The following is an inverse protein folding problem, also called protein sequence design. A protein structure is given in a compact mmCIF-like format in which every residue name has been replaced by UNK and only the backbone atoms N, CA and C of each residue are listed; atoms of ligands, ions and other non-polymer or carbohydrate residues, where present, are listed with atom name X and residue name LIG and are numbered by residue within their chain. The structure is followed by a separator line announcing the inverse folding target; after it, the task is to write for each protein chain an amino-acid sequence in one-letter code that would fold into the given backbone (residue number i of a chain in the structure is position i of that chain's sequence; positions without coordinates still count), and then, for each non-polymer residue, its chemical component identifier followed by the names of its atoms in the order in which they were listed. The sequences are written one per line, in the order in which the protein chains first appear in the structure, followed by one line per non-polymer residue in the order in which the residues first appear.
data_IF_817756708593
#
_entry.id   IF_817756708593
#
_cell.length_a   1.000
_cell.length_b   1.000
_cell.length_c   1.000
_cell.angle_alpha   90.00
_cell.angle_beta   90.00
_cell.angle_gamma   90.00
#
_symmetry.space_group_name_H-M   'P 1'
#
loop_
_entity.id
_entity.type
_entity.pdbx_description
1 polymer ?
#
# COMPACT_ATOMS: atom_id res chain seq x y z
N UNK A 1 -19.52 18.84 20.32
CA UNK A 1 -20.77 19.33 21.81
C UNK A 1 -22.16 19.85 21.59
N UNK A 2 -23.40 19.84 21.01
CA UNK A 2 -24.54 18.82 21.58
C UNK A 2 -25.85 18.58 20.97
N UNK A 3 -26.15 17.96 21.67
CA UNK A 3 -27.38 17.00 21.31
C UNK A 3 -28.49 17.72 21.67
N UNK A 4 -29.77 17.66 20.74
CA UNK A 4 -30.78 17.05 21.45
C UNK A 4 -32.23 16.63 20.69
N UNK A 5 -33.08 16.00 22.22
CA UNK A 5 -33.54 14.78 21.41
C UNK A 5 -34.98 15.03 21.92
N UNK A 6 -35.89 14.70 20.86
CA UNK A 6 -37.54 15.13 21.29
C UNK A 6 -38.01 13.48 21.15
N UNK A 7 -38.89 12.91 22.06
CA UNK A 7 -39.62 12.16 22.44
C UNK A 7 -40.98 12.58 22.10
N UNK A 8 -41.94 10.80 21.78
CA UNK A 8 -43.33 11.25 21.35
C UNK A 8 -43.70 9.43 21.88
N UNK A 9 -43.96 9.00 22.81
CA UNK A 9 -44.75 7.83 22.87
C UNK A 9 -46.16 7.75 22.60
N UNK A 10 -46.53 6.05 22.30
CA UNK A 10 -47.87 5.59 22.38
C UNK A 10 -48.94 5.34 21.60
N UNK A 11 -48.48 3.88 21.65
CA UNK A 11 -50.03 3.32 21.50
C UNK A 11 -49.73 1.46 21.47
N UNK A 12 -49.72 0.44 22.15
CA UNK A 12 -49.28 -0.81 22.17
C UNK A 12 -50.45 -1.79 22.35
N UNK A 13 -51.00 -2.82 21.63
CA UNK A 13 -51.55 -3.67 21.59
C UNK A 13 -52.60 -4.26 20.50
N UNK A 14 -52.13 -4.45 19.23
CA UNK A 14 -52.81 -5.67 18.90
C UNK A 14 -51.65 -5.96 17.37
N UNK A 15 -50.72 -6.20 17.56
CA UNK A 15 -50.11 -6.15 15.77
C UNK A 15 -49.66 -7.70 15.92
N UNK A 16 -49.24 -8.05 17.43
CA UNK A 16 -47.93 -9.01 17.70
C UNK A 16 -48.48 -10.10 16.93
N UNK A 17 -49.59 -11.02 17.21
CA UNK A 17 -50.52 -11.99 16.71
C UNK A 17 -50.34 -12.32 15.32
N UNK A 18 -50.48 -11.48 14.38
CA UNK A 18 -50.39 -11.40 12.53
C UNK A 18 -48.73 -11.18 12.49
N UNK A 19 -47.57 -10.98 13.05
CA UNK A 19 -46.23 -11.09 12.66
C UNK A 19 -45.63 -12.27 12.52
N UNK A 20 -46.32 -13.33 13.92
CA UNK A 20 -45.97 -14.49 14.66
C UNK A 20 -46.31 -15.78 13.18
N UNK A 21 -47.19 -15.38 12.79
CA UNK A 21 -47.55 -16.13 11.59
C UNK A 21 -47.47 -15.68 9.85
N UNK A 22 -46.59 -14.87 9.38
CA UNK A 22 -45.88 -14.54 8.65
C UNK A 22 -44.47 -14.45 8.71
N UNK A 23 -43.87 -15.13 9.71
CA UNK A 23 -42.43 -15.58 9.80
C UNK A 23 -42.23 -17.01 9.61
N UNK A 24 -42.96 -18.02 9.26
CA UNK A 24 -42.81 -19.13 9.56
C UNK A 24 -43.21 -19.46 8.25
N UNK A 25 -43.14 -18.28 6.83
CA UNK A 25 -43.23 -18.79 5.56
C UNK A 25 -42.13 -17.95 4.80
N UNK A 26 -41.19 -17.15 5.16
CA UNK A 26 -40.06 -16.63 4.75
C UNK A 26 -38.93 -17.47 4.79
N UNK A 27 -38.88 -18.41 5.84
CA UNK A 27 -37.32 -19.03 5.88
C UNK A 27 -36.60 -19.77 5.19
N UNK A 28 -37.21 -20.00 4.03
CA UNK A 28 -36.53 -21.32 2.73
C UNK A 28 -36.14 -20.83 1.43
N UNK A 29 -36.76 -19.17 1.37
CA UNK A 29 -35.91 -18.86 0.00
C UNK A 29 -34.99 -17.29 -0.08
N UNK A 30 -35.22 -17.09 1.49
CA UNK A 30 -33.81 -15.66 1.53
C UNK A 30 -32.45 -16.22 1.02
N UNK A 31 -32.24 -17.60 1.81
CA UNK A 31 -30.77 -17.96 1.99
C UNK A 31 -29.81 -18.36 0.36
N UNK A 32 -30.83 -18.88 -0.20
CA UNK A 32 -30.24 -19.46 -1.85
C UNK A 32 -30.28 -18.40 -2.57
N UNK A 33 -30.79 -16.84 -2.23
CA UNK A 33 -30.35 -15.78 -3.35
C UNK A 33 -29.00 -14.73 -2.82
N UNK A 34 -28.92 -15.36 -1.56
CA UNK A 34 -27.51 -14.39 -0.68
C UNK A 34 -26.64 -15.06 -1.00
N UNK A 35 -26.61 -16.30 -0.55
CA UNK A 35 -25.40 -17.42 -1.31
C UNK A 35 -24.82 -17.42 -2.65
N UNK A 36 -25.71 -17.03 -3.88
CA UNK A 36 -25.60 -17.21 -4.86
C UNK A 36 -24.87 -15.50 -5.71
N UNK A 37 -25.28 -14.33 -4.67
CA UNK A 37 -25.09 -13.28 -5.05
C UNK A 37 -23.33 -12.93 -4.52
N UNK A 38 -23.22 -13.70 -2.89
CA UNK A 38 -21.29 -14.05 -2.11
C UNK A 38 -20.31 -14.61 -3.21
N UNK A 39 -21.24 -15.80 -3.89
CA UNK A 39 -20.28 -16.72 -4.35
C UNK A 39 -19.95 -16.48 -6.00
N UNK A 40 -20.51 -15.29 -6.49
CA UNK A 40 -20.74 -14.23 -7.56
C UNK A 40 -19.43 -13.43 -7.48
N UNK A 41 -20.07 -12.64 -7.14
CA UNK A 41 -18.92 -11.37 -6.29
C UNK A 41 -17.56 -11.76 -5.57
N UNK A 42 -17.21 -13.26 -5.47
CA UNK A 42 -16.05 -13.76 -4.91
C UNK A 42 -15.49 -14.20 -6.44
N UNK A 43 -16.32 -14.68 -7.20
CA UNK A 43 -15.70 -15.58 -8.17
C UNK A 43 -15.51 -13.85 -9.12
N UNK A 44 -16.16 -12.73 -9.56
CA UNK A 44 -15.45 -11.90 -9.76
C UNK A 44 -14.46 -11.16 -9.50
N UNK A 45 -14.03 -10.73 -8.38
CA UNK A 45 -13.08 -10.62 -7.49
C UNK A 45 -11.90 -11.35 -8.30
N UNK A 46 -11.97 -12.75 -7.88
CA UNK A 46 -10.86 -13.77 -8.53
C UNK A 46 -10.39 -13.64 -9.84
N UNK A 47 -11.44 -13.34 -11.07
CA UNK A 47 -11.28 -13.38 -12.33
C UNK A 47 -10.85 -11.81 -12.37
N UNK A 48 -11.36 -10.73 -11.60
CA UNK A 48 -10.51 -9.39 -11.81
C UNK A 48 -8.96 -9.02 -10.96
N UNK A 49 -8.89 -9.73 -10.02
CA UNK A 49 -7.49 -9.58 -9.99
C UNK A 49 -6.54 -10.56 -10.66
N UNK A 50 -7.18 -12.06 -10.93
CA UNK A 50 -6.34 -12.46 -11.57
C UNK A 50 -5.80 -11.99 -12.90
N UNK A 51 -6.94 -11.15 -13.76
CA UNK A 51 -6.29 -10.49 -14.99
C UNK A 51 -5.71 -9.42 -14.75
N UNK A 52 -5.22 -8.74 -13.19
CA UNK A 52 -4.12 -8.30 -13.43
C UNK A 52 -3.30 -8.79 -13.19
N UNK A 53 -3.22 -9.59 -11.75
CA UNK A 53 -1.76 -10.65 -12.10
C UNK A 53 -1.25 -11.44 -13.45
N UNK A 54 -2.05 -11.45 -14.42
CA UNK A 54 -1.72 -12.01 -15.52
C UNK A 54 -1.18 -10.84 -16.45
N UNK A 55 -1.77 -10.01 -16.28
CA UNK A 55 -1.35 -8.81 -17.11
C UNK A 55 -0.06 -8.04 -16.86
N UNK A 56 0.67 -8.27 -15.71
CA UNK A 56 1.37 -7.42 -14.83
C UNK A 56 3.03 -8.87 -15.51
N UNK A 57 2.36 -10.40 -15.07
CA UNK A 57 3.24 -10.90 -15.37
C UNK A 57 3.45 -10.81 -17.18
N UNK A 58 2.79 -10.96 -17.89
CA UNK A 58 2.59 -10.84 -19.11
C UNK A 58 3.95 -9.69 -19.73
N UNK A 59 3.24 -8.57 -19.25
CA UNK A 59 3.91 -7.14 -19.75
C UNK A 59 5.64 -7.50 -18.97
N UNK A 60 5.71 -7.70 -17.50
CA UNK A 60 7.09 -8.67 -17.31
C UNK A 60 7.87 -9.37 -17.88
N UNK A 61 7.57 -10.76 -18.69
CA UNK A 61 7.91 -11.34 -20.12
C UNK A 61 8.25 -10.94 -21.10
N UNK A 62 7.39 -9.82 -21.66
CA UNK A 62 7.07 -9.14 -22.79
C UNK A 62 8.44 -8.17 -23.02
N UNK A 63 8.90 -7.13 -21.74
CA UNK A 63 9.84 -6.45 -21.59
C UNK A 63 10.96 -7.00 -21.81
N UNK A 64 11.09 -7.99 -20.56
CA UNK A 64 12.54 -8.97 -20.56
C UNK A 64 12.80 -9.48 -21.94
N UNK A 65 11.59 -10.31 -22.53
CA UNK A 65 11.89 -10.72 -24.42
C UNK A 65 12.12 -9.21 -25.38
N UNK A 66 12.29 -8.10 -24.69
CA UNK A 66 12.19 -6.87 -25.59
C UNK A 66 13.66 -6.29 -25.40
N UNK A 67 14.32 -6.71 -23.90
CA UNK A 67 15.57 -6.11 -23.41
C UNK A 67 15.30 -4.50 -22.73
N UNK A 68 13.95 -4.71 -22.18
CA UNK A 68 13.71 -2.72 -22.02
C UNK A 68 14.20 -3.06 -20.62
N UNK A 69 14.73 -2.08 -20.04
CA UNK A 69 14.96 -1.63 -18.67
C UNK A 69 13.78 -1.11 -17.90
N UNK A 70 13.41 -0.47 -18.62
CA UNK A 70 12.14 -0.02 -17.91
C UNK A 70 11.02 -0.38 -16.90
N UNK A 71 10.67 -0.43 -16.12
CA UNK A 71 9.76 -1.36 -15.11
C UNK A 71 8.25 -1.44 -16.23
N UNK A 72 8.19 -2.62 -16.44
CA UNK A 72 6.99 -2.64 -17.14
C UNK A 72 5.73 -2.40 -16.64
N UNK A 73 5.58 -2.47 -15.50
CA UNK A 73 4.12 -1.66 -14.36
C UNK A 73 3.92 -0.88 -14.82
N UNK A 74 4.96 0.13 -14.62
CA UNK A 74 4.74 1.83 -15.09
C UNK A 74 4.08 1.94 -16.54
N UNK A 75 4.61 1.26 -17.64
CA UNK A 75 4.55 1.28 -18.58
C UNK A 75 2.45 0.79 -18.67
N UNK A 76 2.65 -0.13 -18.29
CA UNK A 76 1.01 -0.66 -18.14
C UNK A 76 0.02 0.25 -17.37
N UNK A 77 0.26 0.36 -16.61
CA UNK A 77 -0.75 1.69 -15.85
C UNK A 77 -0.67 2.85 -16.71
N UNK A 78 0.28 3.54 -17.66
CA UNK A 78 0.00 4.39 -18.96
C UNK A 78 -0.96 4.23 -19.58
N UNK A 79 -0.50 2.68 -20.23
CA UNK A 79 -1.56 1.98 -21.34
C UNK A 79 -3.30 1.91 -20.78
N UNK A 80 -3.27 1.39 -19.46
CA UNK A 80 -4.65 1.34 -19.19
C UNK A 80 -5.12 2.26 -18.64
N UNK A 81 -4.20 3.27 -18.50
CA UNK A 81 -5.08 4.74 -17.87
C UNK A 81 -5.41 5.32 -19.13
N UNK A 82 -4.48 5.23 -20.16
CA UNK A 82 -4.88 5.79 -22.29
C UNK A 82 -5.95 5.28 -22.91
N UNK A 83 -6.21 3.90 -22.08
CA UNK A 83 -6.86 2.90 -23.12
C UNK A 83 -8.75 3.58 -22.08
N UNK A 84 -8.18 3.91 -21.06
CA UNK A 84 -9.40 4.19 -20.31
C UNK A 84 -10.09 5.25 -20.36
N UNK A 85 -9.14 6.54 -21.06
CA UNK A 85 -9.41 7.78 -21.67
C UNK A 85 -10.16 7.79 -22.82
N UNK A 86 -9.23 7.57 -24.18
CA UNK A 86 -9.84 6.91 -25.21
C UNK A 86 -11.47 6.24 -25.28
N UNK A 87 -11.59 5.37 -24.14
CA UNK A 87 -13.03 4.89 -24.14
C UNK A 87 -14.19 5.51 -23.55
N UNK A 88 -13.69 6.73 -22.54
CA UNK A 88 -14.58 7.37 -22.55
C UNK A 88 -14.87 8.81 -22.98
N UNK A 89 -13.80 9.14 -23.89
CA UNK A 89 -14.14 10.04 -24.95
C UNK A 89 -15.03 9.22 -25.96
N UNK A 90 -14.73 7.76 -26.52
CA UNK A 90 -15.42 7.36 -27.66
C UNK A 90 -16.67 6.70 -27.67
N UNK A 91 -16.52 5.86 -26.66
CA UNK A 91 -17.72 4.87 -25.50
C UNK A 91 -17.42 5.12 -24.33
N UNK A 92 -18.39 6.14 -23.55
CA UNK A 92 -18.30 6.07 -22.52
C UNK A 92 -19.14 5.02 -21.83
N UNK A 93 -20.14 4.34 -22.01
CA UNK A 93 -20.68 3.43 -21.26
C UNK A 93 -19.54 2.47 -21.15
N UNK A 94 -18.69 1.98 -22.06
CA UNK A 94 -17.84 0.86 -21.81
C UNK A 94 -16.38 1.05 -21.16
N UNK A 95 -16.45 2.32 -20.86
CA UNK A 95 -15.26 2.89 -19.95
C UNK A 95 -15.87 2.74 -18.31
N UNK A 96 -17.26 3.02 -18.56
CA UNK A 96 -17.92 2.94 -17.20
C UNK A 96 -17.76 1.17 -16.85
N UNK A 97 -17.73 0.20 -17.87
CA UNK A 97 -18.39 -0.79 -17.93
C UNK A 97 -17.00 -1.40 -17.61
N UNK A 98 -15.88 -0.94 -17.88
CA UNK A 98 -14.61 -1.89 -17.66
C UNK A 98 -13.97 -1.07 -16.13
N UNK A 99 -14.38 -0.02 -15.53
CA UNK A 99 -14.14 0.27 -14.39
C UNK A 99 -15.11 -0.30 -13.28
N UNK A 100 -16.01 -0.64 -13.81
CA UNK A 100 -17.02 -1.75 -12.60
C UNK A 100 -16.68 -2.93 -12.64
N UNK A 101 -16.10 -3.47 -13.41
CA UNK A 101 -15.34 -4.87 -13.99
C UNK A 101 -14.25 -5.16 -13.03
N UNK A 102 -13.27 -3.74 -13.00
CA UNK A 102 -12.13 -4.28 -12.18
C UNK A 102 -12.43 -3.55 -10.69
N UNK A 103 -13.32 -3.45 -10.78
CA UNK A 103 -13.79 -2.18 -9.21
C UNK A 103 -13.68 -3.24 -8.17
N UNK A 104 -14.01 -4.63 -7.64
CA UNK A 104 -13.59 -5.91 -7.25
C UNK A 104 -12.15 -6.03 -6.83
N UNK A 105 -11.11 -5.92 -7.76
CA UNK A 105 -9.54 -6.28 -7.86
C UNK A 105 -9.25 -4.84 -7.21
N UNK A 106 -10.01 -3.91 -7.51
CA UNK A 106 -8.89 -2.50 -7.53
C UNK A 106 -9.54 -2.29 -5.74
N UNK A 107 -10.69 -2.58 -5.30
CA UNK A 107 -10.44 -2.06 -3.78
C UNK A 107 -10.32 -3.13 -3.07
N UNK A 108 -10.46 -4.30 -3.66
CA UNK A 108 -9.25 -5.62 -2.70
C UNK A 108 -7.70 -5.52 -2.66
N UNK A 109 -6.98 -4.51 -3.76
CA UNK A 109 -5.79 -4.09 -3.74
C UNK A 109 -5.70 -3.01 -2.77
N UNK A 110 -6.58 -1.90 -2.78
CA UNK A 110 -6.53 -0.98 -1.91
C UNK A 110 -6.69 -1.20 -0.73
N UNK A 111 -8.00 -2.36 -0.08
CA UNK A 111 -7.40 -2.66 1.07
C UNK A 111 -5.97 -2.94 1.98
N UNK A 112 -5.15 -3.97 0.64
CA UNK A 112 -4.19 -4.60 1.55
C UNK A 112 -2.64 -3.82 0.86
N UNK A 113 -3.54 -2.86 0.65
CA UNK A 113 -2.05 -1.82 -0.38
C UNK A 113 -0.73 -1.54 0.67
N UNK A 114 -0.71 -1.43 2.09
CA UNK A 114 0.20 -1.49 2.48
C UNK A 114 0.82 -2.69 3.16
N UNK A 115 -0.05 -3.53 3.06
CA UNK A 115 0.88 -4.97 3.35
C UNK A 115 1.76 -5.58 2.04
N UNK A 116 1.92 -5.41 1.05
CA UNK A 116 2.46 -5.49 -0.01
C UNK A 116 3.92 -5.33 -0.28
N UNK A 117 3.68 -4.20 0.40
CA UNK A 117 5.46 -3.30 1.27
C UNK A 117 6.30 -3.59 2.26
N UNK A 118 5.34 -4.18 3.25
CA UNK A 118 6.05 -4.41 4.27
C UNK A 118 7.25 -5.68 4.10
N UNK A 119 7.40 -6.52 2.79
CA UNK A 119 8.23 -7.42 3.32
C UNK A 119 9.63 -7.27 2.99
N UNK A 120 9.60 -5.78 2.83
CA UNK A 120 11.25 -4.92 2.50
C UNK A 120 11.46 -4.53 4.21
N UNK A 121 10.36 -4.53 4.84
CA UNK A 121 10.85 -3.95 6.28
C UNK A 121 11.31 -5.02 6.82
N UNK A 122 10.64 -6.28 6.75
CA UNK A 122 10.85 -7.62 7.74
C UNK A 122 12.07 -7.69 7.71
N UNK A 123 12.79 -7.76 6.34
CA UNK A 123 14.12 -7.85 6.09
C UNK A 123 15.06 -7.33 6.54
N UNK A 124 15.10 -5.93 7.04
CA UNK A 124 15.59 -4.94 7.56
C UNK A 124 16.50 -4.73 8.02
N UNK A 125 16.38 -5.88 9.14
CA UNK A 125 17.56 -6.48 10.08
C UNK A 125 18.64 -7.04 9.68
N UNK A 126 18.29 -8.10 8.39
CA UNK A 126 18.92 -8.56 7.52
C UNK A 126 20.24 -7.86 6.59
N UNK A 127 19.51 -6.40 6.34
CA UNK A 127 19.74 -5.65 5.14
C UNK A 127 20.93 -4.42 5.66
N UNK A 128 20.53 -4.41 6.42
CA UNK A 128 20.93 -2.92 7.45
C UNK A 128 22.88 -3.56 8.23
N UNK A 129 22.35 -4.98 8.59
CA UNK A 129 23.92 -5.15 9.44
C UNK A 129 24.68 -4.80 9.41
N UNK A 130 25.16 -4.56 8.14
CA UNK A 130 26.53 -4.56 7.37
C UNK A 130 26.86 -2.74 7.33
N UNK A 131 25.76 -2.04 7.74
CA UNK A 131 26.10 -0.58 7.50
C UNK A 131 26.12 -0.22 8.95
N UNK A 132 27.59 1.00 8.45
CA UNK A 132 28.09 1.21 9.98
C UNK A 132 26.66 2.65 10.44
N UNK A 133 26.69 2.49 11.75
CA UNK A 133 25.87 3.52 12.55
C UNK A 133 26.09 4.48 12.06
N UNK A 134 27.10 4.69 11.96
CA UNK A 134 27.23 6.63 11.53
C UNK A 134 26.65 6.84 10.26
N UNK A 135 26.87 5.69 8.88
CA UNK A 135 26.13 5.88 7.92
C UNK A 135 24.24 5.88 7.96
N UNK A 136 23.77 5.26 8.99
CA UNK A 136 22.22 5.45 9.25
C UNK A 136 21.93 6.62 10.11
N UNK A 137 22.57 7.11 10.95
CA UNK A 137 22.76 8.51 11.10
C UNK A 137 22.33 9.72 10.29
N UNK A 138 23.71 9.71 8.97
CA UNK A 138 23.45 10.49 7.85
C UNK A 138 22.21 10.37 7.42
N UNK A 139 21.62 9.25 7.19
CA UNK A 139 20.42 8.97 6.07
C UNK A 139 19.28 9.40 7.30
N UNK A 140 19.17 9.00 8.39
CA UNK A 140 18.21 9.84 9.25
C UNK A 140 17.76 11.43 9.28
N UNK A 141 19.02 12.20 9.08
CA UNK A 141 19.30 13.03 8.81
C UNK A 141 18.94 14.39 7.48
N UNK A 142 18.95 13.33 6.41
CA UNK A 142 19.07 13.18 4.82
C UNK A 142 17.22 13.06 4.61
N UNK A 143 16.77 12.07 5.51
CA UNK A 143 15.48 11.66 5.57
C UNK A 143 14.38 12.47 5.82
N UNK A 144 14.78 12.97 7.40
CA UNK A 144 14.02 14.11 8.28
C UNK A 144 14.31 15.47 7.79
N UNK A 145 15.84 16.21 7.24
CA UNK A 145 15.51 17.12 6.38
C UNK A 145 15.28 17.61 5.18
N UNK A 146 15.38 16.65 4.62
CA UNK A 146 14.80 16.53 3.17
C UNK A 146 13.22 16.51 3.15
N UNK A 147 12.61 15.63 4.06
CA UNK A 147 11.74 15.68 3.90
C UNK A 147 10.58 17.12 4.29
N UNK A 148 11.19 18.25 5.04
CA UNK A 148 10.26 19.25 5.06
C UNK A 148 11.24 20.39 4.12
N UNK A 149 12.43 20.00 3.52
CA UNK A 149 12.57 20.77 2.22
C UNK A 149 11.73 20.69 1.38
N UNK A 150 11.51 19.24 0.95
CA UNK A 150 10.89 19.31 0.16
C UNK A 150 9.54 19.21 -0.17
N UNK A 151 8.91 19.01 1.52
CA UNK A 151 7.49 19.79 1.25
C UNK A 151 7.30 21.22 0.81
N UNK A 152 8.30 21.92 2.04
CA UNK A 152 8.62 23.54 1.37
C UNK A 152 8.61 23.80 -0.04
N UNK A 153 9.39 23.25 -0.61
CA UNK A 153 9.04 23.26 -2.35
C UNK A 153 8.38 22.87 -2.77
N UNK A 154 7.35 22.14 -2.58
CA UNK A 154 6.15 21.26 -3.21
C UNK A 154 5.31 22.48 -2.52
N UNK A 155 4.70 23.01 -1.85
CA UNK A 155 3.68 23.96 -1.36
C UNK A 155 4.34 24.99 -1.72
N UNK A 156 5.30 25.81 -1.67
CA UNK A 156 5.49 26.95 -1.98
C UNK A 156 5.66 27.14 -3.64
N UNK A 157 5.79 26.28 -4.65
CA UNK A 157 5.65 25.79 -5.66
C UNK A 157 3.98 26.22 -6.14
N UNK A 158 3.66 24.88 -5.45
CA UNK A 158 2.27 25.25 -5.62
C UNK A 158 1.16 26.74 -5.68
N UNK A 159 1.39 27.29 -4.35
CA UNK A 159 0.72 27.98 -3.95
C UNK A 159 1.24 29.37 -4.77
N UNK A 160 2.74 29.19 -5.31
CA UNK A 160 2.54 30.04 -6.56
C UNK A 160 2.27 30.02 -8.11
N UNK A 161 2.02 28.79 -8.28
CA UNK A 161 1.81 28.50 -9.87
C UNK A 161 -0.29 29.08 -9.68
N UNK A 162 -0.48 28.31 -8.50
CA UNK A 162 -2.07 28.06 -8.38
C UNK A 162 -2.52 30.37 -8.64
N UNK A 163 -1.22 31.14 -7.78
CA UNK A 163 -1.63 32.84 -7.67
C UNK A 163 -1.50 33.20 -9.13
N UNK A 164 -0.91 32.31 -10.09
CA UNK A 164 -0.68 32.63 -11.25
C UNK A 164 -1.98 32.22 -12.07
N UNK A 165 -2.32 30.95 -11.85
CA UNK A 165 -3.45 30.44 -12.58
C UNK A 165 -4.61 30.62 -12.55
N UNK A 166 -5.31 31.15 -11.09
CA UNK A 166 -6.44 31.32 -10.06
C UNK A 166 -7.29 30.27 -10.54
N UNK A 167 -7.09 28.86 -10.60
CA UNK A 167 -7.89 27.62 -10.81
C UNK A 167 -8.95 27.72 -9.50
N UNK A 168 -10.35 27.42 -10.05
CA UNK A 168 -11.69 27.60 -9.02
C UNK A 168 -10.96 26.32 -8.08
N UNK A 169 -11.27 26.21 -7.00
CA UNK A 169 -11.14 24.84 -6.21
C UNK A 169 -12.69 23.68 -6.47
N UNK A 170 -12.38 22.49 -6.76
CA UNK A 170 -13.44 21.38 -6.74
C UNK A 170 -12.93 20.27 -5.63
N UNK A 171 -13.87 20.17 -5.00
CA UNK A 171 -14.20 19.00 -4.37
C UNK A 171 -13.68 17.42 -5.40
N UNK A 172 -12.91 17.09 -4.61
CA UNK A 172 -12.42 15.65 -5.47
C UNK A 172 -13.68 14.53 -5.16
N UNK A 173 -13.72 13.75 -6.11
CA UNK A 173 -15.07 12.58 -6.10
C UNK A 173 -14.92 11.72 -4.96
N UNK A 174 -15.74 11.57 -4.69
CA UNK A 174 -15.27 10.73 -3.29
C UNK A 174 -15.19 9.20 -3.67
N UNK A 175 -13.79 8.57 -3.40
CA UNK A 175 -13.29 7.14 -3.69
C UNK A 175 -14.08 6.03 -2.57
N UNK A 176 -14.58 5.26 -3.35
CA UNK A 176 -14.97 3.93 -2.55
C UNK A 176 -14.18 3.51 -1.26
N UNK A 177 -14.49 3.26 -0.23
CA UNK A 177 -13.51 2.88 1.22
C UNK A 177 -13.58 1.66 1.02
N UNK A 178 -12.69 0.89 1.44
CA UNK A 178 -12.73 -0.65 1.64
C UNK A 178 -13.27 -0.82 2.66
N UNK A 179 -14.00 -1.99 2.60
CA UNK A 179 -14.75 -2.45 3.73
C UNK A 179 -13.79 -3.20 5.11
N UNK A 180 -14.31 -2.75 6.59
CA UNK A 180 -13.41 -3.20 7.36
C UNK A 180 -13.52 -4.74 7.59
N UNK A 181 -12.04 -4.91 8.50
CA UNK A 181 -11.88 -6.67 8.72
C UNK A 181 -12.81 -7.17 9.58
N UNK A 182 -13.20 -8.29 9.19
CA UNK A 182 -14.19 -8.89 9.79
C UNK A 182 -13.16 -9.70 11.22
N UNK A 183 -14.12 -9.65 12.22
CA UNK A 183 -13.56 -10.98 13.59
C UNK A 183 -13.22 -12.18 13.03
N UNK A 184 -14.00 -12.73 11.46
CA UNK A 184 -13.94 -14.00 10.92
C UNK A 184 -12.56 -14.35 10.10
N UNK A 185 -11.93 -13.04 9.40
CA UNK A 185 -10.66 -12.72 9.01
C UNK A 185 -9.46 -13.32 9.93
N UNK A 186 -10.04 -12.59 10.83
CA UNK A 186 -8.89 -12.76 12.12
C UNK A 186 -8.48 -13.73 12.94
N UNK A 187 -9.47 -14.91 13.37
CA UNK A 187 -9.79 -16.22 13.51
C UNK A 187 -9.48 -17.05 12.64
N UNK A 188 -9.32 -16.99 11.27
CA UNK A 188 -8.71 -17.96 9.82
C UNK A 188 -6.98 -17.91 10.00
N UNK A 189 -6.62 -16.04 9.83
CA UNK A 189 -5.14 -16.24 10.16
C UNK A 189 -4.50 -16.52 11.31
N UNK A 190 -5.27 -16.22 12.54
CA UNK A 190 -4.69 -16.83 13.71
C UNK A 190 -4.45 -18.28 13.66
N UNK A 191 -5.76 -19.04 12.95
CA UNK A 191 -5.98 -20.17 12.87
C UNK A 191 -4.45 -21.48 11.74
N UNK A 192 -4.28 -20.21 11.12
CA UNK A 192 -3.46 -20.41 9.81
C UNK A 192 -1.95 -20.66 10.71
N UNK A 193 -1.92 -19.02 11.38
CA UNK A 193 -0.76 -19.05 12.05
C UNK A 193 0.00 -19.96 13.20
N UNK A 194 -1.23 -20.51 13.80
CA UNK A 194 -0.36 -21.78 14.79
C UNK A 194 -0.73 -23.39 14.06
N UNK A 195 -1.26 -23.64 13.41
CA UNK A 195 -1.26 -24.47 12.61
C UNK A 195 -0.18 -24.76 12.33
N UNK A 196 0.07 -23.96 11.07
CA UNK A 196 1.22 -24.06 10.32
C UNK A 196 3.07 -23.65 11.14
N UNK A 197 2.70 -22.79 11.97
CA UNK A 197 3.81 -22.52 13.07
C UNK A 197 3.90 -24.01 13.79
N UNK A 198 3.48 -24.26 14.00
CA UNK A 198 3.50 -26.02 14.66
C UNK A 198 3.91 -26.71 14.05
N UNK A 199 3.37 -27.06 12.81
CA UNK A 199 4.02 -27.91 12.18
C UNK A 199 4.93 -27.97 11.21
N UNK A 200 5.59 -26.25 11.22
CA UNK A 200 6.94 -26.11 10.76
C UNK A 200 7.80 -26.99 11.92
N UNK A 201 7.34 -26.51 13.11
CA UNK A 201 9.07 -27.12 14.21
C UNK A 201 8.58 -28.54 14.01
N UNK A 202 7.62 -29.30 14.11
CA UNK A 202 7.63 -31.02 13.72
C UNK A 202 8.54 -31.42 12.81
N UNK A 203 8.31 -30.79 11.31
CA UNK A 203 8.46 -31.29 9.77
C UNK A 203 9.04 -30.03 9.26
N UNK A 204 9.85 -29.52 9.20
CA UNK A 204 10.61 -28.45 8.70
C UNK A 204 10.70 -28.18 7.47
N UNK A 205 10.66 -29.32 6.34
CA UNK A 205 10.65 -29.76 5.00
C UNK A 205 9.45 -30.25 4.45
N UNK A 206 8.29 -30.32 5.19
CA UNK A 206 6.99 -30.86 4.76
C UNK A 206 6.49 -30.19 3.44
N UNK A 207 6.53 -29.24 3.37
CA UNK A 207 6.53 -28.53 1.94
C UNK A 207 7.29 -28.39 0.70
N UNK A 208 8.41 -29.21 1.26
CA UNK A 208 9.62 -29.75 0.39
C UNK A 208 10.70 -28.84 0.79
N UNK A 209 10.83 -27.16 0.98
CA UNK A 209 11.70 -26.32 1.41
C UNK A 209 11.43 -25.98 2.63
N UNK A 210 12.49 -25.59 3.40
CA UNK A 210 12.69 -24.82 4.44
C UNK A 210 11.70 -23.61 4.56
N UNK A 211 11.76 -22.76 2.82
CA UNK A 211 10.96 -21.27 2.91
C UNK A 211 9.48 -21.69 2.74
N UNK A 212 9.30 -22.89 1.95
CA UNK A 212 7.71 -23.41 1.35
C UNK A 212 7.02 -23.39 2.65
N UNK A 213 7.39 -24.22 3.61
CA UNK A 213 7.30 -24.65 4.95
C UNK A 213 6.71 -23.89 6.04
N UNK A 214 7.76 -22.34 5.63
CA UNK A 214 7.80 -21.25 6.92
C UNK A 214 7.02 -20.38 6.14
N UNK A 215 6.43 -20.59 4.68
CA UNK A 215 5.54 -19.70 4.26
C UNK A 215 4.47 -19.60 4.90
N UNK A 216 3.27 -20.40 5.05
CA UNK A 216 2.42 -19.77 5.28
C UNK A 216 1.71 -18.86 6.72
N UNK A 217 2.88 -19.26 7.92
CA UNK A 217 2.58 -19.20 9.21
C UNK A 217 3.42 -17.37 8.84
N UNK A 218 4.35 -17.09 8.33
CA UNK A 218 5.32 -16.12 8.40
C UNK A 218 4.32 -15.49 7.54
N UNK A 219 3.53 -15.69 6.15
CA UNK A 219 2.70 -14.99 5.59
C UNK A 219 0.95 -14.84 6.92
N UNK A 220 0.48 -15.71 6.82
CA UNK A 220 -0.35 -15.26 8.54
C UNK A 220 0.49 -14.60 9.48
N UNK A 221 1.41 -14.15 10.24
CA UNK A 221 2.23 -12.97 10.89
C UNK A 221 1.61 -11.69 10.52
N UNK A 222 2.55 -11.78 8.91
CA UNK A 222 2.16 -10.39 8.48
C UNK A 222 0.93 -9.87 8.39
N UNK A 223 -0.11 -10.57 7.98
CA UNK A 223 -1.34 -10.09 7.34
C UNK A 223 -2.07 -9.87 8.86
N UNK A 224 -1.95 -10.79 9.77
CA UNK A 224 -2.60 -10.85 11.51
C UNK A 224 -1.73 -8.77 11.83
N UNK A 225 -0.85 -9.35 11.64
CA UNK A 225 -0.90 -7.26 12.30
C UNK A 225 -0.93 -6.26 11.31
N UNK A 226 -1.26 -6.76 9.96
CA UNK A 226 -1.81 -5.30 9.44
C UNK A 226 -3.20 -5.24 9.68
N UNK A 227 -3.32 -6.61 9.88
CA UNK A 227 -5.12 -6.36 10.52
C UNK A 227 -5.47 -5.69 12.21
N UNK A 228 -4.11 -6.45 12.50
CA UNK A 228 -4.57 -5.29 14.35
C UNK A 228 -3.99 -4.20 14.34
N UNK A 229 -3.16 -4.01 13.40
CA UNK A 229 -2.64 -2.44 13.45
C UNK A 229 -3.79 -1.86 12.38
N UNK A 230 -4.64 -1.72 11.99
CA UNK A 230 -5.63 -1.38 11.22
C UNK A 230 -6.21 -1.37 12.10
N UNK A 231 -6.86 -1.39 12.76
CA UNK A 231 -7.79 -1.33 13.76
C UNK A 231 -7.54 -1.15 15.51
N UNK A 232 -6.39 -0.34 15.29
CA UNK A 232 -6.09 0.68 16.95
C UNK A 232 -6.56 1.76 16.50
N UNK A 233 -6.64 2.35 17.68
CA UNK A 233 -7.49 3.34 17.37
C UNK A 233 -6.15 4.87 17.11
N UNK A 234 -6.82 5.93 16.74
CA UNK A 234 -6.28 6.86 16.45
C UNK A 234 -4.76 7.33 17.14
N UNK A 235 -4.88 7.41 18.16
CA UNK A 235 -4.09 7.77 19.04
C UNK A 235 -2.62 7.11 18.56
N UNK A 236 -2.82 5.72 18.90
CA UNK A 236 -1.77 4.45 19.21
C UNK A 236 -1.22 4.56 17.54
N UNK A 237 -2.51 4.80 16.53
CA UNK A 237 -1.75 4.69 15.11
C UNK A 237 -1.09 5.66 14.75
N UNK A 238 -0.70 6.97 15.67
CA UNK A 238 0.35 7.69 15.10
C UNK A 238 1.80 7.58 15.37
N UNK A 239 1.65 6.25 16.14
CA UNK A 239 3.09 5.67 16.89
C UNK A 239 3.65 4.10 16.20
N UNK A 240 2.17 3.19 16.34
CA UNK A 240 1.92 1.68 15.94
C UNK A 240 0.81 2.27 14.53
N UNK A 241 1.77 2.81 13.12
CA UNK A 241 1.09 2.48 12.14
C UNK A 241 0.57 0.90 11.81
N UNK A 242 -0.18 0.38 10.90
CA UNK A 242 -0.45 -0.58 10.68
C UNK A 242 0.57 -1.26 9.76
N UNK A 243 1.55 -0.56 8.81
CA UNK A 243 2.88 -1.27 8.14
C UNK A 243 3.81 -1.81 9.23
N UNK A 244 3.59 -1.06 10.31
CA UNK A 244 4.95 -1.13 11.85
C UNK A 244 4.20 -2.56 12.16
N UNK A 245 3.21 -2.79 12.72
CA UNK A 245 2.62 -3.87 13.21
C UNK A 245 2.74 -4.70 12.42
N UNK A 246 2.53 -5.25 11.32
CA UNK A 246 2.63 -6.08 10.40
C UNK A 246 4.35 -6.16 10.34
N UNK A 247 5.43 -5.31 10.20
CA UNK A 247 6.81 -5.55 10.12
C UNK A 247 7.17 -6.09 11.53
N UNK A 248 6.78 -5.95 12.88
CA UNK A 248 6.91 -6.19 13.83
C UNK A 248 6.52 -7.57 14.62
N UNK A 249 5.20 -8.10 13.84
CA UNK A 249 4.19 -8.85 14.11
C UNK A 249 5.43 -10.45 12.97
N UNK A 250 5.67 -9.78 11.89
CA UNK A 250 6.40 -11.28 11.58
C UNK A 250 7.74 -11.21 11.76
N UNK A 251 8.22 -10.15 12.18
CA UNK A 251 10.03 -10.33 12.47
C UNK A 251 10.04 -10.91 14.01
N UNK A 252 8.70 -10.68 14.84
CA UNK A 252 8.78 -11.60 16.45
C UNK A 252 8.34 -13.06 16.08
N UNK A 253 7.88 -12.91 15.07
CA UNK A 253 7.35 -14.81 14.62
C UNK A 253 8.58 -15.21 14.10
N UNK A 254 9.12 -14.68 13.23
CA UNK A 254 10.27 -15.43 12.76
C UNK A 254 11.50 -15.77 13.77
N UNK A 255 11.45 -14.60 14.92
CA UNK A 255 12.53 -14.75 16.32
C UNK A 255 11.79 -15.67 17.14
N UNK A 256 10.86 -15.76 17.40
CA UNK A 256 10.14 -17.04 18.25
C UNK A 256 10.33 -18.32 17.80
N UNK A 257 10.32 -18.85 15.92
CA UNK A 257 10.57 -19.64 15.27
C UNK A 257 11.88 -20.11 14.87
N UNK A 258 13.02 -18.82 14.88
CA UNK A 258 14.61 -19.12 14.86
C UNK A 258 14.90 -19.48 16.48
N UNK A 259 14.06 -19.29 17.33
CA UNK A 259 14.48 -19.53 18.92
C UNK A 259 14.04 -20.92 18.87
N UNK A 260 12.64 -21.44 18.85
CA UNK A 260 12.14 -23.21 19.24
C UNK A 260 12.75 -23.77 18.20
N UNK A 261 13.27 -23.45 16.46
CA UNK A 261 14.40 -24.22 16.37
C UNK A 261 15.64 -24.35 16.50
N UNK A 262 16.39 -23.99 16.68
CA UNK A 262 17.79 -23.33 16.98
C UNK A 262 18.37 -22.80 15.54
N UNK A 263 17.49 -22.33 14.81
CA UNK A 263 18.56 -21.63 13.69
C UNK A 263 18.12 -19.96 13.73
N UNK A 264 17.94 -19.58 14.71
CA UNK A 264 18.43 -18.33 14.45
C UNK A 264 17.55 -16.94 14.26
N UNK A 265 17.29 -15.76 14.04
CA UNK A 265 16.55 -14.94 13.36
C UNK A 265 17.21 -15.01 11.82
N UNK A 266 18.20 -15.18 11.49
CA UNK A 266 18.61 -14.48 9.95
C UNK A 266 18.45 -15.59 9.08
N UNK A 267 18.41 -16.67 9.32
CA UNK A 267 17.87 -18.15 8.49
C UNK A 267 16.20 -18.13 8.25
N UNK A 268 15.46 -17.23 9.17
CA UNK A 268 14.19 -17.18 9.00
C UNK A 268 13.70 -16.10 7.85
N UNK A 269 14.31 -15.04 8.61
CA UNK A 269 14.33 -13.87 7.97
C UNK A 269 14.59 -14.16 6.35
N UNK A 270 15.32 -14.88 6.11
CA UNK A 270 15.37 -15.36 4.41
C UNK A 270 15.34 -16.45 3.84
N UNK A 271 14.26 -17.07 4.60
CA UNK A 271 13.28 -17.91 4.01
C UNK A 271 12.10 -17.06 4.31
N UNK A 272 11.80 -15.85 4.76
CA UNK A 272 10.34 -15.09 4.84
C UNK A 272 10.59 -14.29 2.91
N UNK A 273 12.08 -13.50 2.73
CA UNK A 273 12.40 -13.11 1.55
C UNK A 273 13.86 -13.80 1.12
N UNK A 274 13.14 -14.99 -0.47
CA UNK A 274 14.41 -15.83 -0.98
C UNK A 274 14.47 -15.18 -2.06
N UNK A 275 14.07 -14.16 -2.92
CA UNK A 275 14.14 -13.56 -3.69
C UNK A 275 14.44 -15.10 -5.11
N UNK A 276 13.94 -16.25 -5.11
CA UNK A 276 13.64 -16.65 -5.71
C UNK A 276 12.21 -17.64 -6.37
N UNK A 277 12.09 -16.95 -7.95
CA UNK A 277 10.80 -17.45 -8.23
C UNK A 277 10.31 -19.31 -7.79
N UNK A 278 11.48 -20.25 -7.99
CA UNK A 278 10.98 -21.37 -7.68
C UNK A 278 11.11 -21.99 -6.10
N UNK A 279 11.14 -20.83 -5.28
CA UNK A 279 11.51 -21.62 -4.27
C UNK A 279 10.59 -20.29 -2.79
N UNK A 280 9.26 -19.83 -3.50
CA UNK A 280 8.49 -18.10 -2.90
C UNK A 280 8.93 -18.29 -1.57
N UNK A 281 9.12 -17.61 -0.85
CA UNK A 281 8.70 -17.07 0.68
C UNK A 281 7.45 -15.93 0.93
N UNK A 282 7.12 -16.10 2.22
CA UNK A 282 6.14 -15.28 1.94
C UNK A 282 6.07 -13.81 1.75
N UNK A 283 7.07 -13.27 1.95
CA UNK A 283 7.86 -11.93 1.49
C UNK A 283 7.85 -11.69 -0.33
N UNK A 284 8.40 -12.69 -1.10
CA UNK A 284 7.61 -13.05 -2.56
C UNK A 284 6.58 -12.89 -2.87
N UNK A 285 6.02 -13.56 -2.06
CA UNK A 285 4.38 -13.59 -2.45
C UNK A 285 3.52 -12.09 -2.44
N UNK A 286 3.47 -11.70 -1.24
CA UNK A 286 3.21 -10.16 -1.22
C UNK A 286 3.94 -9.35 -2.47
N UNK A 287 5.52 -9.83 -2.08
CA UNK A 287 6.23 -8.97 -3.75
C UNK A 287 5.68 -8.76 -4.75
N UNK A 288 5.00 -9.63 -5.12
CA UNK A 288 4.34 -10.06 -6.67
C UNK A 288 3.44 -9.42 -7.11
N UNK A 289 2.71 -8.72 -5.88
CA UNK A 289 1.13 -7.96 -6.25
C UNK A 289 1.97 -6.25 -6.59
N UNK A 290 2.69 -6.15 -6.27
CA UNK A 290 3.25 -4.45 -6.31
C UNK A 290 3.65 -4.24 -8.06
N UNK A 291 3.27 -5.11 -9.35
CA UNK A 291 2.99 -4.91 -10.33
C UNK A 291 1.69 -4.59 -10.33
N UNK A 292 1.04 -5.57 -10.54
CA UNK A 292 -0.80 -5.19 -9.75
C UNK A 292 -0.82 -4.31 -8.95
N UNK A 293 -0.52 -3.52 -7.98
CA UNK A 293 -0.41 -2.76 -7.04
C UNK A 293 -0.86 -1.18 -8.21
N UNK A 294 0.45 -1.07 -8.98
CA UNK A 294 0.77 0.23 -9.49
C UNK A 294 0.33 -0.08 -11.24
N UNK A 295 0.04 -0.97 -11.94
CA UNK A 295 -1.85 -1.13 -12.83
C UNK A 295 -2.48 -0.45 -12.10
N UNK A 296 -2.98 -1.26 -10.90
CA UNK A 296 -4.28 -0.40 -10.86
C UNK A 296 -4.43 0.87 -9.96
N UNK A 297 -3.31 1.65 -10.04
CA UNK A 297 -3.13 3.23 -9.48
C UNK A 297 -3.76 3.72 -11.03
N UNK A 298 -3.69 3.40 -12.31
CA UNK A 298 -4.44 3.66 -13.35
C UNK A 298 -6.24 3.80 -13.27
N UNK A 299 -6.52 3.38 -12.72
CA UNK A 299 -8.19 3.31 -12.22
C UNK A 299 -8.23 4.43 -10.99
N UNK A 300 -7.53 4.86 -9.96
CA UNK A 300 -7.18 6.11 -9.23
C UNK A 300 -7.76 7.24 -10.38
N UNK A 301 -6.04 7.48 -10.90
CA UNK A 301 -5.99 7.92 -12.19
C UNK A 301 -7.40 8.78 -12.87
N UNK A 302 -7.75 7.48 -13.53
CA UNK A 302 -8.88 8.11 -14.34
C UNK A 302 -10.37 8.55 -13.24
N UNK A 303 -10.78 7.78 -12.34
CA UNK A 303 -11.34 8.31 -11.18
C UNK A 303 -11.61 9.83 -10.87
N UNK A 304 -10.11 9.77 -11.00
CA UNK A 304 -9.70 11.99 -10.01
C UNK A 304 -9.07 12.38 -11.29
N UNK A 305 -9.48 11.77 -13.23
CA UNK A 305 -9.18 12.61 -14.22
C UNK A 305 -9.57 13.82 -14.25
N UNK A 306 -10.88 14.11 -14.00
CA UNK A 306 -11.24 15.89 -14.15
C UNK A 306 -10.54 16.70 -13.34
N UNK A 307 -10.26 16.57 -11.79
CA UNK A 307 -9.57 17.10 -10.84
C UNK A 307 -8.00 16.92 -11.31
N UNK A 308 -7.73 16.36 -11.82
CA UNK A 308 -6.30 16.47 -12.08
C UNK A 308 -6.21 17.17 -13.69
N UNK A 309 -7.14 16.73 -14.46
CA UNK A 309 -7.41 17.61 -15.45
C UNK A 309 -7.59 19.01 -15.31
N UNK A 310 -8.08 19.86 -14.43
CA UNK A 310 -8.62 21.01 -13.84
C UNK A 310 -6.88 21.89 -13.43
N UNK A 311 -6.82 20.77 -12.50
CA UNK A 311 -5.53 21.67 -11.48
C UNK A 311 -4.04 21.30 -12.32
N UNK A 312 -3.97 20.63 -13.62
CA UNK A 312 -2.86 20.22 -14.31
C UNK A 312 -1.57 20.70 -13.84
N UNK A 313 -2.41 22.19 -14.29
CA UNK A 313 -0.34 23.39 -13.93
C UNK A 313 -0.02 22.94 -12.89
N UNK A 314 -0.62 23.25 -11.66
CA UNK A 314 -0.24 23.06 -10.28
C UNK A 314 0.45 21.83 -10.18
N UNK A 315 -0.34 20.64 -10.31
CA UNK A 315 0.09 19.10 -10.17
C UNK A 315 1.67 19.11 -10.85
N UNK A 316 1.31 19.51 -12.34
CA UNK A 316 2.34 18.70 -13.17
C UNK A 316 4.13 19.75 -12.57
N UNK A 317 3.43 20.86 -12.17
CA UNK A 317 4.56 22.42 -12.18
C UNK A 317 5.24 22.02 -10.64
N UNK A 318 4.20 21.61 -9.76
CA UNK A 318 4.97 21.05 -8.27
C UNK A 318 5.46 20.02 -7.85
N UNK A 319 5.04 19.04 -8.69
CA UNK A 319 5.76 17.49 -9.14
C UNK A 319 6.94 17.77 -9.33
N UNK A 320 7.25 18.61 -10.45
CA UNK A 320 8.42 18.39 -11.57
C UNK A 320 9.43 18.92 -10.92
N UNK A 321 9.30 20.35 -10.18
CA UNK A 321 10.32 21.06 -9.73
C UNK A 321 10.66 20.14 -8.03
N UNK A 322 9.63 20.08 -7.29
CA UNK A 322 9.41 18.90 -6.56
C UNK A 322 10.91 17.57 -6.36
N UNK A 323 10.37 17.10 -7.41
CA UNK A 323 10.94 15.70 -7.95
C UNK A 323 12.63 15.98 -8.08
N UNK A 324 12.77 17.13 -8.95
CA UNK A 324 14.29 17.54 -9.63
C UNK A 324 14.85 18.16 -7.60
N UNK A 325 13.95 19.07 -7.08
CA UNK A 325 14.60 19.32 -5.77
C UNK A 325 14.76 18.11 -5.39
N UNK A 326 14.43 17.26 -5.13
CA UNK A 326 14.43 15.67 -4.46
C UNK A 326 15.58 15.06 -4.43
N UNK A 327 15.83 15.18 -5.74
CA UNK A 327 16.68 13.55 -6.03
C UNK A 327 17.88 14.76 -6.56
N UNK A 328 18.21 15.78 -6.69
CA UNK A 328 19.37 16.36 -6.72
C UNK A 328 20.20 16.69 -5.30
N UNK A 329 18.76 17.52 -4.03
CA UNK A 329 19.54 17.92 -2.87
C UNK A 329 20.08 16.61 -2.32
N UNK A 330 19.12 15.12 -2.19
CA UNK A 330 19.17 14.20 -1.89
C UNK A 330 20.86 13.64 -2.65
N UNK A 331 21.22 13.56 -3.50
CA UNK A 331 21.95 12.93 -4.18
C UNK A 331 23.43 14.21 -3.52
N UNK A 332 22.84 15.51 -3.69
CA UNK A 332 24.59 16.50 -2.94
C UNK A 332 24.63 16.06 -1.64
N UNK A 333 23.64 16.04 -0.49
CA UNK A 333 23.55 16.54 0.67
C UNK A 333 24.38 14.69 1.39
N UNK A 334 23.60 13.77 0.40
CA UNK A 334 24.80 12.22 0.50
C UNK A 334 26.01 12.35 0.27
N UNK A 335 26.25 13.19 -1.07
CA UNK A 335 28.13 13.14 -1.21
C UNK A 335 28.53 14.43 -0.09
N UNK A 336 27.99 14.92 0.27
CA UNK A 336 28.25 16.35 1.34
C UNK A 336 29.15 15.30 2.88
N UNK A 337 28.11 14.49 2.86
CA UNK A 337 28.13 13.84 4.13
C UNK A 337 28.97 12.58 3.95
N UNK A 338 30.00 11.87 2.62
CA UNK A 338 30.32 11.27 2.54
C UNK A 338 29.54 10.06 2.57
N UNK A 339 28.26 10.01 2.51
CA UNK A 339 27.49 8.48 2.39
C UNK A 339 28.35 7.66 1.34
N UNK A 340 27.92 6.41 0.84
CA UNK A 340 28.56 5.26 0.45
C UNK A 340 27.68 5.58 -0.83
N UNK A 341 28.08 5.72 -2.39
CA UNK A 341 27.41 5.79 -3.31
C UNK A 341 25.80 4.34 -3.19
N UNK A 342 25.87 3.33 -2.91
CA UNK A 342 25.36 2.81 -3.35
C UNK A 342 23.91 3.31 -2.15
N UNK A 343 24.62 3.51 -0.98
CA UNK A 343 23.35 3.96 0.09
C UNK A 343 22.82 5.25 -0.37
N UNK A 344 23.45 6.31 -0.68
CA UNK A 344 23.13 7.39 -1.48
C UNK A 344 21.76 7.06 -2.35
N UNK A 345 22.14 6.14 -3.37
CA UNK A 345 21.40 5.90 -4.20
C UNK A 345 20.16 5.32 -4.20
N UNK A 346 20.24 4.62 -2.57
CA UNK A 346 19.00 3.68 -2.48
C UNK A 346 17.95 4.96 -1.67
N UNK A 347 18.63 5.39 -1.51
CA UNK A 347 18.09 6.71 -0.38
C UNK A 347 17.33 7.68 -1.40
N UNK A 348 17.46 7.95 -2.81
CA UNK A 348 17.14 9.23 -3.65
C UNK A 348 15.62 8.71 -4.04
N UNK A 349 14.79 7.60 -4.07
CA UNK A 349 13.03 7.28 -4.16
C UNK A 349 12.39 7.93 -2.97
N UNK A 350 12.97 8.64 -1.91
CA UNK A 350 12.58 8.90 -0.41
C UNK A 350 11.15 9.49 -0.63
N UNK A 351 10.76 10.17 -1.68
CA UNK A 351 9.79 11.24 -2.08
C UNK A 351 8.54 10.27 -2.73
N UNK A 352 8.04 9.36 -2.91
CA UNK A 352 7.31 8.80 -4.01
C UNK A 352 6.97 7.33 -3.05
N UNK A 353 6.12 6.82 -3.48
CA UNK A 353 5.24 5.52 -2.46
C UNK A 353 6.04 4.39 -2.75
N UNK A 354 5.95 3.05 -1.58
CA UNK A 354 6.88 2.36 -1.71
C UNK A 354 7.08 1.69 -3.14
N UNK A 355 5.64 1.57 -3.56
CA UNK A 355 5.37 0.45 -5.06
C UNK A 355 6.22 1.13 -6.10
N UNK A 356 6.61 2.48 -6.42
CA UNK A 356 6.87 2.91 -7.20
C UNK A 356 8.56 3.43 -7.42
N UNK A 357 8.98 3.19 -5.78
CA UNK A 357 10.25 3.03 -5.20
C UNK A 357 11.33 2.35 -5.26
N UNK A 358 10.63 1.05 -5.29
CA UNK A 358 11.16 -0.39 -5.45
C UNK A 358 11.02 -0.41 -7.13
N UNK A 359 10.68 -0.06 -8.02
CA UNK A 359 10.72 -0.24 -9.24
C UNK A 359 11.11 0.35 -9.70
N UNK A 360 11.69 1.97 -9.22
CA UNK A 360 12.80 2.46 -9.45
C UNK A 360 14.25 2.33 -9.17
N UNK A 361 14.47 1.97 -8.26
CA UNK A 361 15.19 1.97 -7.79
C UNK A 361 16.09 0.36 -8.54
N UNK A 362 15.31 -0.71 -9.00
CA UNK A 362 16.17 -1.31 -9.55
C UNK A 362 16.78 -1.33 -10.98
N UNK A 363 16.20 -0.16 -11.30
CA UNK A 363 17.07 0.76 -12.30
C UNK A 363 18.32 0.95 -12.26
N UNK A 364 19.04 1.00 -10.67
CA UNK A 364 20.40 1.30 -10.35
C UNK A 364 20.74 0.08 -10.39
N UNK A 365 22.20 -0.33 -10.16
CA UNK A 365 23.04 -1.20 -10.05
C UNK A 365 23.35 -0.94 -8.58
N UNK A 366 23.62 -1.70 -8.24
CA UNK A 366 23.86 -1.65 -6.47
C UNK A 366 23.12 -1.19 -5.20
N UNK A 367 21.98 -0.56 -5.73
CA UNK A 367 21.13 -0.54 -4.76
C UNK A 367 20.36 -0.98 -3.75
N UNK A 368 19.85 -1.40 -2.56
CA UNK A 368 19.55 -1.37 -1.25
C UNK A 368 18.01 -1.35 -1.50
N UNK A 369 17.10 -2.25 -1.97
CA UNK A 369 15.55 -2.19 -2.12
C UNK A 369 14.97 -2.11 -0.47
N UNK A 370 15.49 -3.07 0.29
CA UNK A 370 15.18 -2.88 2.13
C UNK A 370 15.35 -1.62 2.08
N UNK A 371 16.62 -1.05 2.27
CA UNK A 371 17.28 0.16 2.81
C UNK A 371 15.85 1.33 2.13
N UNK A 372 15.67 1.39 0.66
CA UNK A 372 14.91 2.18 -0.23
C UNK A 372 13.48 2.05 0.48
N UNK A 373 12.55 0.82 0.48
CA UNK A 373 11.50 0.89 1.11
C UNK A 373 11.57 1.56 2.65
N UNK A 374 12.52 1.18 3.37
CA UNK A 374 12.82 1.92 4.93
C UNK A 374 12.84 3.36 4.74
N UNK A 375 13.51 3.39 3.74
CA UNK A 375 13.84 5.07 4.03
C UNK A 375 12.39 5.75 3.31
N UNK A 376 11.30 5.54 2.63
CA UNK A 376 9.70 5.77 1.49
C UNK A 376 9.40 5.71 3.00
N UNK A 377 9.09 4.56 4.13
CA UNK A 377 8.31 4.10 4.68
C UNK A 377 8.51 5.55 5.93
N UNK A 378 9.51 5.35 6.33
CA UNK A 378 10.20 6.38 7.67
C UNK A 378 9.35 7.65 7.11
N UNK A 379 9.91 8.35 5.76
CA UNK A 379 9.64 9.29 5.33
C UNK A 379 7.77 9.93 5.51
N UNK A 380 7.77 8.60 4.77
CA UNK A 380 6.10 8.86 4.65
C UNK A 380 5.24 8.76 6.26
N UNK A 381 5.82 8.34 7.18
CA UNK A 381 5.21 7.96 8.90
C UNK A 381 5.98 10.01 9.22
N UNK A 382 7.01 10.22 8.91
CA UNK A 382 7.45 11.36 9.51
C UNK A 382 6.56 12.22 8.76
N UNK A 383 5.66 12.45 7.31
CA UNK A 383 5.08 13.50 7.08
C UNK A 383 3.42 12.82 8.10
N UNK A 384 3.05 11.75 8.08
CA UNK A 384 1.67 11.39 8.32
C UNK A 384 1.40 12.26 9.27
N UNK A 385 2.71 11.70 10.85
CA UNK A 385 2.69 12.46 11.94
C UNK A 385 2.51 14.03 11.90
N UNK A 386 3.74 14.50 11.31
CA UNK A 386 4.15 15.78 11.06
C UNK A 386 3.76 17.01 10.30
N UNK A 387 3.37 16.28 8.97
CA UNK A 387 2.65 17.10 7.83
C UNK A 387 2.03 18.56 8.21
N UNK A 388 1.11 18.01 9.20
CA UNK A 388 -0.16 19.25 8.88
C UNK A 388 0.06 20.51 10.55
N UNK A 389 1.00 19.94 11.19
CA UNK A 389 1.60 20.64 11.86
C UNK A 389 2.48 21.74 11.50
N UNK A 390 3.13 21.15 10.86
CA UNK A 390 4.23 21.61 9.64
C UNK A 390 3.54 22.54 8.93
N UNK A 391 2.53 22.49 7.80
CA UNK A 391 1.54 23.24 7.23
C UNK A 391 1.06 23.95 7.94
N UNK A 392 0.44 24.16 8.68
CA UNK A 392 -0.19 25.14 9.55
C UNK A 392 0.68 26.43 10.41
N UNK A 393 2.16 25.64 11.07
CA UNK A 393 3.01 26.88 11.02
C UNK A 393 3.46 27.46 10.19
N UNK A 394 3.51 26.98 8.72
CA UNK A 394 3.97 27.79 7.57
C UNK A 394 2.73 28.34 6.80
N UNK A 395 1.45 28.86 7.38
CA UNK A 395 0.63 29.18 7.41
C UNK A 395 0.18 29.10 5.76
N UNK A 396 -0.12 27.60 5.50
CA UNK A 396 -0.62 27.26 3.98
C UNK A 396 -1.94 26.51 4.25
N UNK A 397 -2.94 28.04 3.82
CA UNK A 397 -4.61 27.64 4.06
C UNK A 397 -4.99 27.19 2.93
N UNK A 398 -3.98 26.97 1.58
CA UNK A 398 -4.80 26.44 0.41
C UNK A 398 -4.86 24.81 0.62
N UNK A 399 -5.85 24.55 -0.32
CA UNK A 399 -5.98 22.76 0.38
C UNK A 399 -5.44 22.06 -1.19
N UNK A 400 -5.79 22.88 -1.58
CA UNK A 400 -4.84 22.35 -3.11
C UNK A 400 -3.33 22.20 -2.68
N UNK A 401 -2.32 23.30 -2.57
CA UNK A 401 -1.45 23.40 -2.27
C UNK A 401 -0.76 22.17 -1.06
N UNK A 402 -2.06 22.69 0.46
CA UNK A 402 -1.64 21.47 1.25
C UNK A 402 -1.79 20.21 0.72
N UNK A 403 -2.75 19.81 0.09
CA UNK A 403 -2.30 18.30 -0.69
C UNK A 403 -1.26 18.11 -1.43
N UNK A 404 -0.74 18.60 -2.45
CA UNK A 404 0.40 18.61 -3.44
C UNK A 404 1.24 18.70 -2.21
N UNK A 405 1.73 19.41 -1.34
CA UNK A 405 2.87 19.43 -0.04
C UNK A 405 3.02 18.49 0.76
N UNK A 406 1.65 17.40 0.58
CA UNK A 406 1.53 16.44 1.77
C UNK A 406 2.13 15.16 0.93
N UNK A 407 2.23 15.47 -0.32
CA UNK A 407 2.20 14.38 -1.02
C UNK A 407 3.85 14.09 -1.67
N UNK A 408 4.50 14.90 -0.77
CA UNK A 408 6.20 15.45 -1.20
C UNK A 408 7.18 14.80 -0.42
#
# INVERSE_FOLDING_TARGET
MFNSCFLQKGSHGNSKSRQLLIKSAETDSGNTSSLTHYVFGLLHLIVSLGLFLALDQFLKKAFVAAAIKFPSALFGMFCIFSVLIILDITVPPAAKALVNFFEPAFLFIQRWLPLFYVPSLVVLPLSVKDIPAASGIKICLIVVGGWLATLCVAGYTAIAVRKAVKTQLVDAEPMGKPSPFSTVEVWTWSGVLLSSFVSALYYPTLLGTSARTCLPFLLASTVLGYIVGSGLPSNVKKVFHPIICCALSAVLTAFAFGYFSKLGLDPVLGYYLTKVSADPGAGDILMGFLGSVILSFSFSMFKQRKLVKRHAAEIFTSVIISTIFSLYSTALVGRLLQLEPSLTVSILPRCITVALALSIVSLFEGANPSLTAAVVVVTGLVGANFVQATLDKLRFSDPIARGIATAS
#
